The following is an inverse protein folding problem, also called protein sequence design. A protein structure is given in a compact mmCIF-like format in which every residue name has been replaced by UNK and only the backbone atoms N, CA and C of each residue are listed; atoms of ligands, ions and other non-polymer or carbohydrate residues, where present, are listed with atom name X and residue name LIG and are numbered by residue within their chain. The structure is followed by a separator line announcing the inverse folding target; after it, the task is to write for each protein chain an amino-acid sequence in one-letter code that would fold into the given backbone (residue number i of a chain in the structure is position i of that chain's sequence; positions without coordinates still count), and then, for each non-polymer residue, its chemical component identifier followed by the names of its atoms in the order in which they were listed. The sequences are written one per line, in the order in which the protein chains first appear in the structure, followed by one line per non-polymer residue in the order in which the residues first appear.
data_IF_088033241918
#
_entry.id   IF_088033241918
#
_cell.length_a   1.000
_cell.length_b   1.000
_cell.length_c   1.000
_cell.angle_alpha   90.00
_cell.angle_beta   90.00
_cell.angle_gamma   90.00
#
_symmetry.space_group_name_H-M   'P 1'
#
loop_
_entity.id
_entity.type
_entity.pdbx_description
1 polymer ?
#
# COMPACT_ATOMS: atom_id res chain seq x y z
N UNK A 1 -22.45 29.92 -12.76
CA UNK A 1 -21.79 28.81 -12.17
C UNK A 1 -20.69 28.19 -11.40
N UNK A 2 -20.63 27.34 -10.23
CA UNK A 2 -18.92 27.71 -9.43
C UNK A 2 -18.60 26.10 -9.99
N UNK A 3 -18.95 25.47 -11.02
CA UNK A 3 -18.02 23.95 -11.65
C UNK A 3 -16.69 23.76 -11.54
N UNK A 4 -15.73 24.59 -11.75
CA UNK A 4 -14.46 25.02 -11.75
C UNK A 4 -13.96 24.81 -10.54
N UNK A 5 -14.43 25.53 -9.13
CA UNK A 5 -13.67 25.87 -7.93
C UNK A 5 -13.92 24.47 -7.51
N UNK A 6 -14.83 23.36 -7.21
CA UNK A 6 -15.22 22.21 -6.78
C UNK A 6 -14.41 21.09 -7.02
N UNK A 7 -13.96 21.54 -8.84
CA UNK A 7 -13.23 20.18 -9.33
C UNK A 7 -12.24 20.54 -10.27
N UNK A 8 -11.06 21.00 -9.42
CA UNK A 8 -9.82 21.91 -10.42
C UNK A 8 -9.43 20.83 -11.37
N UNK A 9 -9.19 19.95 -10.70
CA UNK A 9 -8.79 18.74 -11.62
C UNK A 9 -8.99 18.27 -12.86
N UNK A 10 -9.20 18.41 -14.20
CA UNK A 10 -9.49 18.42 -15.44
C UNK A 10 -8.75 17.27 -16.36
N UNK A 11 -8.80 16.04 -16.82
CA UNK A 11 -8.35 14.88 -17.63
C UNK A 11 -8.46 15.59 -19.01
N UNK A 12 -7.57 15.88 -19.73
CA UNK A 12 -7.39 16.78 -21.02
C UNK A 12 -7.51 15.45 -22.36
N UNK A 13 -7.62 14.25 -22.05
CA UNK A 13 -8.02 13.24 -22.79
C UNK A 13 -9.75 12.85 -22.97
N UNK A 14 -10.06 12.76 -21.91
CA UNK A 14 -11.84 12.39 -21.76
C UNK A 14 -12.89 13.57 -21.17
N UNK A 15 -11.83 15.49 -21.19
CA UNK A 15 -12.64 16.20 -20.42
C UNK A 15 -13.02 15.99 -19.03
N UNK A 16 -13.06 14.96 -18.26
CA UNK A 16 -13.65 14.37 -16.77
C UNK A 16 -13.01 15.35 -15.81
N UNK A 17 -13.65 16.06 -14.60
CA UNK A 17 -13.36 16.82 -13.74
C UNK A 17 -13.29 15.89 -12.46
N UNK A 18 -12.43 16.28 -11.80
CA UNK A 18 -11.68 15.59 -10.33
C UNK A 18 -12.06 16.81 -9.22
N UNK A 19 -12.02 16.43 -8.20
CA UNK A 19 -12.32 17.08 -6.88
C UNK A 19 -10.66 17.09 -5.93
N UNK A 20 -10.34 16.00 -6.23
CA UNK A 20 -8.72 15.51 -5.35
C UNK A 20 -8.25 15.18 -6.34
N UNK A 21 -6.88 15.38 -6.11
CA UNK A 21 -5.79 15.18 -7.09
C UNK A 21 -5.25 13.42 -7.03
N UNK A 22 -5.40 12.68 -6.28
CA UNK A 22 -5.56 11.57 -6.04
C UNK A 22 -6.57 10.97 -7.06
N UNK A 23 -7.61 11.02 -6.88
CA UNK A 23 -8.68 10.81 -8.11
C UNK A 23 -8.19 11.08 -9.40
N UNK A 24 -7.92 11.98 -9.88
CA UNK A 24 -7.37 12.62 -10.63
C UNK A 24 -6.08 11.81 -11.11
N UNK A 25 -5.06 12.02 -10.40
CA UNK A 25 -3.99 11.30 -10.85
C UNK A 25 -4.10 9.85 -11.01
N UNK A 26 -5.21 8.88 -10.42
CA UNK A 26 -5.55 7.33 -10.65
C UNK A 26 -6.55 7.48 -11.62
N UNK A 27 -7.22 8.36 -12.26
CA UNK A 27 -8.05 8.70 -13.49
C UNK A 27 -7.07 8.42 -14.39
N UNK A 28 -5.88 9.54 -14.26
CA UNK A 28 -5.15 9.34 -15.92
C UNK A 28 -4.35 8.28 -16.01
N UNK A 29 -4.02 7.57 -15.07
CA UNK A 29 -3.83 5.67 -14.98
C UNK A 29 -4.72 5.37 -16.11
N UNK A 30 -6.16 5.26 -16.11
CA UNK A 30 -7.12 4.42 -17.10
C UNK A 30 -7.07 4.81 -18.36
N UNK A 31 -6.25 5.88 -18.70
CA UNK A 31 -5.71 6.25 -20.29
C UNK A 31 -4.77 5.74 -20.69
N UNK A 32 -3.99 5.49 -19.75
CA UNK A 32 -2.39 4.36 -20.24
C UNK A 32 -2.79 3.21 -20.76
N UNK A 33 -2.45 2.97 -21.55
CA UNK A 33 -2.47 1.67 -22.80
C UNK A 33 -1.52 0.33 -21.64
N UNK A 34 -2.10 -0.60 -20.91
CA UNK A 34 -0.96 -1.15 -20.29
C UNK A 34 -0.29 -1.68 -21.35
N UNK A 35 -0.37 -1.90 -22.88
CA UNK A 35 0.75 -3.10 -23.24
C UNK A 35 2.08 -1.60 -23.36
N UNK A 36 1.80 -0.48 -23.71
CA UNK A 36 2.99 0.43 -23.74
C UNK A 36 4.14 -0.16 -22.67
N UNK A 37 5.54 -0.19 -22.91
CA UNK A 37 6.38 -0.55 -22.01
C UNK A 37 6.89 0.65 -20.74
N UNK A 38 7.02 2.28 -21.13
CA UNK A 38 7.03 3.04 -20.36
C UNK A 38 5.76 3.65 -19.89
N UNK A 39 5.07 3.26 -19.95
CA UNK A 39 3.60 3.50 -19.29
C UNK A 39 3.52 2.06 -17.95
N UNK A 40 3.59 0.52 -18.41
CA UNK A 40 3.46 -0.29 -17.33
C UNK A 40 4.65 0.27 -16.36
N UNK A 41 5.71 0.96 -16.26
CA UNK A 41 6.59 0.92 -15.60
C UNK A 41 6.05 2.32 -14.48
N UNK A 42 4.99 3.15 -15.04
CA UNK A 42 4.29 3.85 -14.29
C UNK A 42 3.34 3.50 -13.24
N UNK A 43 2.42 2.27 -13.87
CA UNK A 43 1.63 1.78 -13.47
C UNK A 43 2.23 0.87 -11.86
N UNK A 44 3.13 0.37 -12.67
CA UNK A 44 3.59 -0.96 -11.71
C UNK A 44 4.66 -0.36 -11.73
N UNK A 45 5.74 0.42 -11.15
CA UNK A 45 6.65 1.01 -10.90
C UNK A 45 7.68 -0.20 -10.01
N UNK A 46 7.05 -0.77 -9.43
CA UNK A 46 8.04 -1.99 -8.66
C UNK A 46 8.63 -3.23 -9.33
N UNK A 47 9.28 -3.73 -9.98
CA UNK A 47 9.60 -4.56 -10.51
C UNK A 47 10.56 -5.71 -9.92
N UNK A 48 9.73 -7.23 -9.52
CA UNK A 48 10.87 -8.16 -9.26
C UNK A 48 12.03 -7.84 -9.71
N UNK A 49 13.17 -8.33 -8.86
CA UNK A 49 14.93 -8.43 -9.76
C UNK A 49 14.76 -10.02 -10.56
N UNK A 50 14.20 -11.00 -9.77
CA UNK A 50 14.13 -12.16 -10.12
C UNK A 50 13.35 -12.86 -11.28
N UNK A 51 12.15 -12.32 -11.53
CA UNK A 51 11.25 -12.77 -12.59
C UNK A 51 10.78 -11.52 -13.39
N UNK A 52 11.07 -10.46 -13.26
CA UNK A 52 10.96 -9.41 -14.12
C UNK A 52 9.21 -8.88 -13.81
N UNK A 53 8.79 -9.56 -13.27
CA UNK A 53 7.04 -9.04 -12.98
C UNK A 53 7.15 -8.06 -12.17
N UNK A 54 6.59 -6.98 -12.63
CA UNK A 54 5.91 -5.61 -12.37
C UNK A 54 5.17 -5.50 -11.32
N UNK A 55 5.01 -4.62 -10.27
CA UNK A 55 3.91 -4.58 -9.46
C UNK A 55 3.34 -3.14 -8.71
N UNK A 56 2.32 -3.05 -8.24
CA UNK A 56 1.97 -1.63 -8.00
C UNK A 56 1.95 -0.75 -6.89
N UNK A 57 2.63 -1.86 -6.13
CA UNK A 57 3.64 -0.72 -4.80
C UNK A 57 4.90 -1.91 -4.31
N UNK A 58 5.52 -1.39 -3.55
CA UNK A 58 6.61 -2.09 -2.89
C UNK A 58 6.35 -3.15 -1.89
N UNK A 59 4.83 -2.58 -1.09
CA UNK A 59 4.38 -3.94 -0.34
C UNK A 59 3.61 -4.77 -1.25
N UNK A 60 3.36 -4.87 -2.27
CA UNK A 60 3.08 -6.12 -2.96
C UNK A 60 4.82 -6.59 -3.46
N UNK A 61 5.42 -6.29 -4.18
CA UNK A 61 6.66 -6.72 -4.43
C UNK A 61 7.38 -7.63 -3.59
N UNK A 62 7.28 -7.34 -1.94
CA UNK A 62 7.86 -7.70 -0.56
C UNK A 62 6.99 -9.35 -0.72
N UNK A 63 5.65 -8.87 -1.08
CA UNK A 63 5.10 -10.38 -0.56
C UNK A 63 5.11 -11.20 -1.87
N UNK A 64 5.21 -10.64 -2.99
CA UNK A 64 5.08 -11.43 -4.20
C UNK A 64 6.82 -12.58 -4.18
N UNK A 65 7.59 -11.62 -3.81
CA UNK A 65 8.94 -12.13 -3.36
C UNK A 65 9.37 -13.24 -2.27
N UNK A 66 8.55 -12.81 -1.25
CA UNK A 66 8.34 -13.45 0.02
C UNK A 66 7.77 -15.13 -0.62
N UNK A 67 6.53 -15.17 -1.24
CA UNK A 67 5.33 -16.52 -1.53
C UNK A 67 6.38 -17.14 -2.81
N UNK A 68 6.63 -16.57 -3.71
CA UNK A 68 7.41 -16.74 -5.20
C UNK A 68 8.70 -17.32 -5.01
N UNK A 69 9.51 -16.35 -4.42
CA UNK A 69 11.16 -16.69 -4.77
C UNK A 69 11.83 -17.00 -3.39
N UNK A 70 11.20 -16.80 -2.10
CA UNK A 70 11.97 -17.19 -0.97
C UNK A 70 11.23 -18.48 -0.65
N UNK A 71 11.95 -19.66 -0.83
CA UNK A 71 11.63 -21.25 -0.40
C UNK A 71 11.78 -21.49 1.12
N UNK A 72 12.50 -20.54 1.80
CA UNK A 72 12.30 -20.44 3.39
C UNK A 72 11.23 -19.53 3.25
N UNK A 73 10.07 -19.35 3.82
CA UNK A 73 8.75 -18.81 4.37
C UNK A 73 9.24 -18.05 5.99
N UNK A 74 10.39 -17.24 5.90
CA UNK A 74 11.34 -16.74 6.57
C UNK A 74 9.85 -15.63 7.43
N UNK A 75 10.01 -15.71 8.82
CA UNK A 75 8.91 -15.21 8.77
C UNK A 75 8.20 -13.64 9.01
N UNK A 76 7.64 -13.35 8.22
CA UNK A 76 6.80 -12.02 8.30
C UNK A 76 6.29 -12.27 10.35
N UNK A 77 6.10 -13.31 10.39
CA UNK A 77 5.55 -13.70 11.63
C UNK A 77 6.60 -13.18 12.97
N UNK A 78 5.58 -12.78 13.73
CA UNK A 78 6.64 -12.02 14.67
C UNK A 78 6.11 -12.39 16.05
N UNK A 79 6.71 -12.94 16.80
CA UNK A 79 6.34 -13.26 18.02
C UNK A 79 6.08 -12.63 19.33
N UNK A 80 5.76 -12.83 19.72
CA UNK A 80 5.25 -11.49 21.09
C UNK A 80 6.02 -11.84 22.23
N UNK A 81 6.65 -11.11 22.63
CA UNK A 81 7.27 -11.49 23.84
C UNK A 81 7.44 -11.74 24.84
N UNK A 82 5.97 -11.64 25.52
CA UNK A 82 5.17 -11.59 26.70
C UNK A 82 4.33 -13.01 26.81
N UNK A 83 4.07 -13.43 25.82
CA UNK A 83 2.74 -14.87 25.48
C UNK A 83 3.27 -16.12 24.00
N UNK A 84 4.30 -15.38 23.25
CA UNK A 84 4.92 -16.33 22.69
C UNK A 84 4.00 -16.25 21.39
N UNK A 85 2.44 -15.34 21.18
CA UNK A 85 1.68 -15.34 19.76
C UNK A 85 2.48 -14.92 19.16
N UNK A 86 1.86 -15.69 17.48
CA UNK A 86 2.62 -15.17 16.74
C UNK A 86 1.68 -14.54 15.87
N UNK A 87 2.37 -13.50 14.94
CA UNK A 87 1.48 -12.46 14.35
C UNK A 87 1.91 -12.13 13.12
N UNK A 88 1.37 -11.76 12.03
CA UNK A 88 1.79 -12.01 10.43
C UNK A 88 1.96 -10.97 9.94
N UNK A 89 1.77 -9.28 10.78
CA UNK A 89 2.16 -7.98 10.84
C UNK A 89 2.48 -7.56 12.15
N UNK A 90 3.50 -6.31 11.97
CA UNK A 90 3.97 -4.80 12.83
C UNK A 90 2.55 -5.07 13.06
N UNK A 91 1.71 -4.50 13.02
CA UNK A 91 0.73 -3.87 13.67
C UNK A 91 -0.19 -4.20 14.51
N UNK A 92 -0.70 -6.17 14.29
CA UNK A 92 -1.24 -6.46 14.83
C UNK A 92 -0.17 -7.15 16.28
N UNK A 93 1.06 -7.29 15.96
CA UNK A 93 2.05 -7.73 17.23
C UNK A 93 1.65 -6.35 18.33
N UNK A 94 2.03 -5.32 17.73
CA UNK A 94 2.05 -3.92 19.00
C UNK A 94 0.04 -3.77 19.42
N UNK A 95 -0.87 -3.97 18.77
CA UNK A 95 -2.10 -3.76 19.62
C UNK A 95 -1.82 -5.19 20.27
N UNK A 96 -1.82 -6.46 19.55
CA UNK A 96 -1.70 -7.36 20.53
C UNK A 96 -0.37 -7.01 22.30
N UNK A 97 0.32 -6.73 22.14
CA UNK A 97 1.54 -6.14 23.17
C UNK A 97 0.48 -5.50 24.05
N UNK A 98 -0.48 -4.66 24.05
CA UNK A 98 -1.33 -3.89 24.62
C UNK A 98 -2.21 -4.85 25.43
N UNK A 99 -2.84 -5.92 24.94
CA UNK A 99 -3.55 -6.71 25.65
C UNK A 99 -2.98 -7.52 27.24
N UNK A 100 -1.50 -7.05 27.31
CA UNK A 100 -1.05 -7.71 28.52
C UNK A 100 -0.82 -6.98 29.34
N UNK A 101 -1.02 -5.61 29.16
CA UNK A 101 -1.07 -4.51 29.98
C UNK A 101 -2.38 -4.51 30.65
N UNK A 102 -2.59 -4.27 32.11
CA UNK A 102 -3.61 -4.40 33.42
C UNK A 102 -4.68 -3.45 32.81
N UNK A 103 -4.44 -2.62 32.14
CA UNK A 103 -5.85 -2.06 31.61
C UNK A 103 -5.58 -2.12 30.27
N UNK A 104 -6.64 -3.08 30.12
CA UNK A 104 -6.94 -2.69 28.30
C UNK A 104 -7.26 -1.73 27.14
N UNK A 105 -6.77 -0.81 27.48
CA UNK A 105 -7.31 0.48 26.90
C UNK A 105 -5.96 1.30 26.23
N UNK A 106 -5.94 1.32 25.13
CA UNK A 106 -5.18 2.05 23.89
C UNK A 106 -4.82 3.22 24.86
N UNK A 107 -4.44 3.56 25.51
CA UNK A 107 -3.86 5.22 25.86
C UNK A 107 -3.25 5.71 24.56
N UNK A 108 -3.88 6.84 24.74
CA UNK A 108 -3.86 7.71 23.44
C UNK A 108 -2.80 8.87 24.46
N UNK A 109 -2.02 8.62 24.68
CA UNK A 109 -0.68 9.48 25.54
C UNK A 109 0.17 9.80 24.52
N UNK A 110 0.04 11.38 24.25
CA UNK A 110 1.03 12.73 23.86
C UNK A 110 2.66 11.73 23.90
N UNK A 111 3.21 12.55 22.59
CA UNK A 111 4.56 12.56 22.95
C UNK A 111 4.62 13.86 23.39
N UNK A 112 5.86 14.14 24.03
CA UNK A 112 6.48 15.33 24.75
C UNK A 112 6.26 16.14 24.21
#
# INVERSE_FOLDING_TARGET
DDETARKPHKCEICGRRFAHPSAFKIHKKTHLDENDPAEAAIKRPHKCAECGKTLTSAQNLRKHHISEHLTVKRPLLRECGICGKICTTAGNLRTHEKTHLPDGHPDKGNIE
#
